data_IF_226145502271
#
_entry.id   IF_226145502271
#
_cell.length_a   1.000
_cell.length_b   1.000
_cell.length_c   1.000
_cell.angle_alpha   90.00
_cell.angle_beta   90.00
_cell.angle_gamma   90.00
#
_symmetry.space_group_name_H-M   'P 1'
#
loop_
_entity.id
_entity.type
_entity.pdbx_description
1 polymer ?
#
# COMPACT_ATOMS: atom_id res chain seq x y z
N UNK A 1 14.57 12.29 28.04
CA UNK A 1 14.18 11.26 27.67
C UNK A 1 13.08 11.10 26.83
N UNK A 2 13.32 11.69 25.73
CA UNK A 2 12.34 11.61 24.45
C UNK A 2 11.57 9.70 24.17
N UNK A 3 10.35 9.50 24.48
CA UNK A 3 9.95 8.52 24.37
C UNK A 3 9.65 8.52 22.72
N UNK A 4 9.94 7.46 21.55
CA UNK A 4 10.28 7.68 20.36
C UNK A 4 8.90 7.48 19.75
N UNK A 5 8.48 8.82 18.83
CA UNK A 5 7.36 8.84 18.14
C UNK A 5 6.74 8.24 17.44
N UNK A 6 6.70 6.82 17.33
CA UNK A 6 6.52 5.88 16.94
C UNK A 6 4.64 5.27 17.60
N UNK A 7 4.18 6.56 17.67
CA UNK A 7 2.34 6.12 18.44
C UNK A 7 1.96 5.25 16.70
N UNK A 8 0.90 4.59 17.29
CA UNK A 8 0.47 3.13 16.76
C UNK A 8 -1.17 3.82 15.69
N UNK A 9 -0.39 4.63 14.72
CA UNK A 9 -1.36 6.00 14.01
C UNK A 9 -2.23 4.72 13.25
N UNK A 10 -1.81 3.69 12.94
CA UNK A 10 -2.43 2.45 12.48
C UNK A 10 -3.65 1.31 13.15
N UNK A 11 -3.23 1.95 14.38
CA UNK A 11 -3.99 0.69 15.60
C UNK A 11 -5.19 1.82 16.09
N UNK A 12 -5.26 3.45 15.76
CA UNK A 12 -6.26 4.71 16.07
C UNK A 12 -7.44 4.10 15.46
N UNK A 13 -8.86 3.31 15.87
CA UNK A 13 -10.10 3.98 15.38
C UNK A 13 -9.88 5.13 14.88
N UNK A 14 -10.38 5.03 13.63
CA UNK A 14 -10.87 6.36 12.72
C UNK A 14 -12.48 6.50 12.21
N UNK A 15 -12.71 4.71 12.50
CA UNK A 15 -14.55 4.85 11.87
C UNK A 15 -15.32 4.94 13.10
N UNK A 16 -17.01 4.88 12.78
CA UNK A 16 -17.62 5.30 13.82
C UNK A 16 -18.24 4.18 15.05
N UNK A 17 -17.21 3.10 14.88
CA UNK A 17 -17.31 1.99 15.71
C UNK A 17 -15.91 1.70 16.07
N UNK A 18 -14.99 2.19 15.96
CA UNK A 18 -13.43 2.18 16.16
C UNK A 18 -12.75 1.42 14.93
N UNK A 19 -13.27 1.19 13.86
CA UNK A 19 -12.51 0.70 12.86
C UNK A 19 -11.04 1.18 12.25
N UNK A 20 -10.31 0.77 12.18
CA UNK A 20 -9.07 0.99 11.65
C UNK A 20 -8.93 1.37 10.40
N UNK A 21 -7.91 2.12 9.67
CA UNK A 21 -7.63 2.18 8.19
C UNK A 21 -7.58 0.27 7.73
N UNK A 22 -6.47 0.18 8.10
CA UNK A 22 -6.39 -1.60 8.04
C UNK A 22 -7.66 -2.25 7.85
N UNK A 23 -9.01 -1.97 8.83
CA UNK A 23 -9.80 -2.86 9.05
C UNK A 23 -10.93 -2.66 7.72
N UNK A 24 -10.60 -1.45 6.90
CA UNK A 24 -11.63 -1.36 5.97
C UNK A 24 -10.70 -1.91 4.66
N UNK A 25 -10.00 -1.87 4.90
CA UNK A 25 -8.87 -2.47 3.28
C UNK A 25 -8.57 -3.62 3.83
N UNK A 26 -9.38 -4.56 5.40
CA UNK A 26 -9.18 -6.01 5.35
C UNK A 26 -10.62 -6.36 4.20
N UNK A 27 -11.43 -5.70 5.11
CA UNK A 27 -13.01 -6.04 4.36
C UNK A 27 -12.77 -5.72 2.45
N UNK A 28 -12.63 -4.38 2.12
CA UNK A 28 -12.37 -4.40 0.56
C UNK A 28 -11.77 -5.42 0.19
N UNK A 29 -10.68 -6.00 0.68
CA UNK A 29 -10.12 -7.16 0.25
C UNK A 29 -10.81 -8.45 0.48
N UNK A 30 -11.58 -8.86 1.07
CA UNK A 30 -12.30 -10.29 1.23
C UNK A 30 -13.25 -9.73 0.63
N UNK A 31 -14.13 -8.71 0.34
CA UNK A 31 -15.20 -8.44 -1.06
C UNK A 31 -14.62 -8.71 -2.33
N UNK A 32 -13.35 -8.25 -2.95
CA UNK A 32 -12.56 -8.05 -3.84
C UNK A 32 -11.86 -9.58 -3.96
N UNK A 33 -12.67 -11.03 -3.57
CA UNK A 33 -12.08 -12.61 -3.92
C UNK A 33 -11.00 -12.81 -2.71
N UNK A 34 -10.11 -11.60 -2.10
CA UNK A 34 -8.72 -12.32 -1.33
C UNK A 34 -9.15 -13.03 -0.09
N UNK A 35 -8.70 -14.59 -0.29
CA UNK A 35 -8.70 -15.71 0.68
C UNK A 35 -8.04 -15.48 1.71
N UNK A 36 -6.56 -14.69 1.67
CA UNK A 36 -5.74 -15.18 2.71
C UNK A 36 -5.21 -13.80 2.96
N UNK A 37 -4.52 -12.96 3.94
CA UNK A 37 -4.13 -12.05 4.70
C UNK A 37 -2.58 -12.20 4.88
N UNK A 38 -1.85 -11.38 4.49
CA UNK A 38 -0.67 -11.88 5.03
C UNK A 38 -0.02 -10.78 6.12
N UNK A 39 0.22 -10.58 6.89
CA UNK A 39 1.27 -9.68 7.61
C UNK A 39 2.46 -9.42 8.29
N UNK A 40 2.80 -8.28 7.46
CA UNK A 40 4.70 -8.20 7.76
C UNK A 40 4.87 -7.11 8.48
N UNK A 41 4.89 -7.79 9.78
CA UNK A 41 5.20 -7.03 10.97
C UNK A 41 6.74 -6.96 11.66
N UNK A 42 7.15 -6.04 12.08
CA UNK A 42 8.05 -5.86 12.78
C UNK A 42 8.00 -6.73 14.25
N UNK A 43 8.89 -7.36 15.01
CA UNK A 43 8.96 -8.71 16.01
C UNK A 43 9.27 -8.09 16.77
N UNK A 44 9.78 -6.71 17.34
CA UNK A 44 8.99 -6.03 18.61
C UNK A 44 7.83 -5.44 18.88
N UNK A 45 7.13 -5.32 17.55
CA UNK A 45 5.60 -5.45 17.74
C UNK A 45 4.85 -6.44 17.83
N UNK A 46 4.89 -7.71 17.78
CA UNK A 46 4.46 -9.45 17.41
C UNK A 46 3.25 -8.75 18.64
N UNK A 47 3.83 -8.77 20.11
CA UNK A 47 3.15 -8.98 21.08
C UNK A 47 1.87 -8.30 20.94
N UNK A 48 1.98 -6.81 20.23
CA UNK A 48 0.44 -5.66 20.60
C UNK A 48 -0.14 -5.99 19.50
N UNK A 49 0.57 -6.46 18.37
CA UNK A 49 -0.13 -6.76 17.10
C UNK A 49 -1.04 -7.76 17.23
N UNK A 50 -0.45 -8.69 18.10
CA UNK A 50 -1.31 -10.40 18.14
C UNK A 50 -2.34 -9.70 19.62
N UNK A 51 -2.58 -9.12 20.09
CA UNK A 51 -3.09 -8.63 21.00
C UNK A 51 -4.41 -7.89 20.31
N UNK A 52 -4.09 -6.51 19.98
CA UNK A 52 -4.69 -5.52 19.62
C UNK A 52 -5.64 -5.80 18.46
N UNK A 53 -4.93 -6.45 17.11
CA UNK A 53 -5.17 -6.47 15.84
C UNK A 53 -5.78 -7.86 15.26
N UNK A 54 -4.79 -8.65 15.78
CA UNK A 54 -5.68 -10.28 15.40
C UNK A 54 -6.43 -11.17 16.73
N UNK A 55 -6.57 -10.47 17.74
CA UNK A 55 -7.72 -11.12 18.85
C UNK A 55 -8.75 -10.39 17.70
N UNK A 56 -8.90 -9.49 17.08
CA UNK A 56 -10.41 -8.80 16.39
C UNK A 56 -10.88 -9.87 15.66
N UNK A 57 -9.83 -10.51 14.76
CA UNK A 57 -10.10 -11.72 13.74
C UNK A 57 -10.26 -13.24 14.23
N UNK A 58 -9.91 -13.05 15.50
CA UNK A 58 -10.08 -14.48 16.10
C UNK A 58 -11.47 -14.88 16.57
N UNK A 59 -11.77 -13.76 17.15
CA UNK A 59 -13.31 -13.75 17.81
C UNK A 59 -14.73 -14.00 16.90
N UNK A 60 -15.00 -15.60 16.98
CA UNK A 60 -16.47 -16.10 16.44
C UNK A 60 -17.69 -15.44 16.68
N UNK A 61 -17.54 -14.43 17.82
CA UNK A 61 -19.01 -14.13 18.54
C UNK A 61 -19.07 -12.86 18.34
N UNK A 62 -18.35 -12.20 17.85
CA UNK A 62 -18.46 -10.67 17.40
C UNK A 62 -18.94 -10.36 16.18
N UNK A 63 -20.22 -10.37 16.14
CA UNK A 63 -21.49 -10.09 15.00
C UNK A 63 -21.57 -9.50 14.44
N UNK A 64 -20.28 -9.23 13.66
CA UNK A 64 -19.76 -8.26 12.83
C UNK A 64 -19.31 -9.07 11.80
N UNK A 65 -18.27 -9.70 11.84
CA UNK A 65 -17.63 -9.31 11.09
C UNK A 65 -18.05 -10.54 10.15
N UNK A 66 -19.36 -10.50 8.98
CA UNK A 66 -20.14 -11.48 7.84
C UNK A 66 -18.85 -11.86 7.55
N UNK A 67 -17.62 -12.54 8.02
CA UNK A 67 -16.76 -13.34 7.58
C UNK A 67 -17.09 -14.16 6.40
N UNK A 68 -17.42 -14.34 5.05
CA UNK A 68 -17.89 -15.31 4.46
C UNK A 68 -17.66 -17.02 4.62
N UNK A 69 -18.70 -17.63 5.18
CA UNK A 69 -18.29 -19.06 5.45
C UNK A 69 -17.35 -20.33 5.08
N UNK A 70 -17.33 -19.45 3.47
CA UNK A 70 -16.21 -20.38 2.74
C UNK A 70 -14.47 -20.31 2.60
N UNK A 71 -14.18 -19.25 3.42
CA UNK A 71 -13.30 -19.20 3.23
C UNK A 71 -12.44 -18.48 4.60
N UNK A 72 -11.61 -19.32 5.08
CA UNK A 72 -10.86 -19.32 6.45
C UNK A 72 -9.70 -17.97 6.09
N UNK A 73 -10.06 -17.07 6.43
CA UNK A 73 -8.76 -16.16 6.47
C UNK A 73 -7.65 -16.34 7.50
N UNK A 74 -6.46 -16.89 7.17
CA UNK A 74 -5.68 -17.25 7.65
C UNK A 74 -4.65 -16.31 8.22
N UNK A 75 -4.24 -15.12 9.09
CA UNK A 75 -3.56 -14.18 9.30
C UNK A 75 -2.42 -14.83 9.43
N UNK A 76 -1.61 -14.47 8.84
CA UNK A 76 0.04 -15.39 9.36
C UNK A 76 0.85 -13.78 9.67
N UNK A 77 1.62 -13.87 10.61
CA UNK A 77 2.21 -12.99 11.26
C UNK A 77 3.68 -13.01 10.72
N UNK A 78 4.19 -12.41 9.68
CA UNK A 78 5.43 -13.13 9.55
C UNK A 78 6.58 -11.78 9.80
N UNK A 79 7.68 -12.28 10.22
CA UNK A 79 8.80 -11.31 10.93
C UNK A 79 9.79 -11.31 10.04
N UNK A 80 10.02 -9.61 9.82
CA UNK A 80 11.48 -9.61 9.50
C UNK A 80 13.00 -9.92 10.05
N UNK A 81 13.68 -10.67 9.75
CA UNK A 81 14.85 -11.20 10.51
C UNK A 81 15.55 -10.04 10.60
N UNK A 82 16.21 -9.86 11.73
CA UNK A 82 17.36 -8.97 12.34
C UNK A 82 17.44 -7.49 12.25
N UNK A 83 16.86 -7.14 11.05
CA UNK A 83 17.28 -5.69 11.17
C UNK A 83 15.94 -4.85 11.65
N UNK A 84 16.49 -3.42 12.19
CA UNK A 84 15.79 -3.08 13.00
C UNK A 84 14.46 -2.42 12.30
N UNK A 85 14.59 -2.49 10.90
CA UNK A 85 13.54 -2.39 9.57
C UNK A 85 14.11 -2.62 8.62
N UNK A 86 13.10 -3.35 7.77
CA UNK A 86 13.11 -3.74 6.91
C UNK A 86 13.80 -2.86 5.70
N UNK A 87 14.65 -3.17 4.74
CA UNK A 87 15.31 -2.61 3.74
C UNK A 87 14.18 -1.34 2.43
N UNK A 88 12.99 -1.68 3.00
CA UNK A 88 11.98 -1.07 2.37
C UNK A 88 10.69 -1.76 1.76
N UNK A 89 10.13 -1.59 1.44
CA UNK A 89 8.83 -2.31 1.00
C UNK A 89 8.81 -3.16 -0.38
N UNK A 90 9.98 -3.45 -1.09
CA UNK A 90 10.50 -4.69 -1.53
C UNK A 90 11.14 -5.62 -0.57
N UNK A 91 11.61 -5.38 0.40
CA UNK A 91 12.02 -6.41 1.44
C UNK A 91 11.18 -6.95 2.18
N UNK A 92 10.14 -5.70 2.80
CA UNK A 92 9.19 -6.37 3.49
C UNK A 92 8.18 -7.90 2.48
N UNK A 93 8.11 -7.84 1.36
CA UNK A 93 7.05 -8.52 0.59
C UNK A 93 7.98 -9.62 0.12
N UNK A 94 9.33 -9.46 0.55
CA UNK A 94 10.61 -10.67 0.09
C UNK A 94 10.25 -11.56 1.31
N UNK A 95 9.82 -10.96 2.79
CA UNK A 95 9.86 -12.03 3.64
C UNK A 95 8.38 -12.72 3.83
N UNK A 96 7.77 -12.38 2.75
CA UNK A 96 6.26 -13.23 2.71
C UNK A 96 6.62 -14.65 1.83
N UNK A 97 7.49 -14.43 1.11
CA UNK A 97 7.79 -15.56 -0.26
C UNK A 97 7.91 -17.32 0.73
N UNK A 98 7.71 -17.97 1.63
CA UNK A 98 7.31 -19.04 1.92
C UNK A 98 6.14 -19.11 1.94
N UNK A 99 5.36 -18.25 2.56
CA UNK A 99 4.07 -18.06 1.91
C UNK A 99 3.08 -17.86 1.50
N UNK A 100 3.42 -17.15 0.29
CA UNK A 100 2.49 -16.41 -0.44
C UNK A 100 2.48 -17.62 -1.78
N UNK A 101 1.85 -18.54 -2.33
CA UNK A 101 1.80 -19.44 -3.03
C UNK A 101 1.00 -18.68 -4.29
N UNK A 102 0.03 -18.07 -4.35
CA UNK A 102 -0.81 -17.51 -4.80
C UNK A 102 -0.70 -15.83 -5.94
N UNK A 103 -1.53 -15.25 -7.18
CA UNK A 103 -1.30 -14.14 -7.18
C UNK A 103 -1.98 -13.50 -6.22
N UNK A 104 -0.72 -12.10 -5.98
CA UNK A 104 -1.39 -11.08 -4.61
C UNK A 104 -1.00 -9.75 -4.82
N UNK A 105 -1.54 -9.18 -4.00
CA UNK A 105 -2.23 -7.42 -4.01
C UNK A 105 -0.96 -7.39 -2.45
N UNK A 106 -0.19 -6.50 -3.10
CA UNK A 106 0.69 -5.65 -1.66
C UNK A 106 -0.04 -4.14 -1.54
N UNK A 107 -0.26 -3.54 -0.19
CA UNK A 107 -0.85 -2.69 -0.08
C UNK A 107 0.00 -2.13 1.80
N UNK A 108 0.05 -0.42 1.45
CA UNK A 108 0.44 -0.19 2.90
C UNK A 108 -0.85 -0.62 4.12
N UNK A 109 -0.42 -0.79 5.13
CA UNK A 109 -1.24 -0.65 6.18
C UNK A 109 -1.76 0.58 6.62
N UNK A 110 -1.65 1.79 6.45
CA UNK A 110 -1.70 3.36 6.74
C UNK A 110 -2.31 3.60 5.70
N UNK A 111 -2.47 3.53 4.86
CA UNK A 111 -3.36 4.20 3.03
C UNK A 111 -4.59 3.41 3.25
N UNK A 112 -5.80 4.26 2.70
CA UNK A 112 -7.16 3.73 2.49
C UNK A 112 -7.31 4.06 0.82
N UNK A 113 -7.19 2.69 0.35
CA UNK A 113 -7.51 2.91 -1.64
C UNK A 113 -8.95 2.68 -1.64
N UNK A 114 -9.62 2.26 -0.65
CA UNK A 114 -10.67 2.08 -1.09
C UNK A 114 -11.36 0.84 -2.12
N UNK A 115 -12.79 0.15 -1.63
CA UNK A 115 -13.29 -0.51 -2.67
C UNK A 115 -12.90 -1.11 -4.29
N UNK A 116 -13.26 0.38 -4.92
CA UNK A 116 -12.47 0.38 -6.24
C UNK A 116 -11.51 0.00 -6.35
N UNK A 117 -10.54 -0.24 -5.84
CA UNK A 117 -9.11 -0.55 -6.07
C UNK A 117 -8.91 -1.62 -5.65
N UNK A 118 -9.37 -1.97 -4.75
CA UNK A 118 -9.67 -3.48 -4.31
C UNK A 118 -10.35 -4.51 -5.65
N UNK A 119 -11.23 -3.83 -5.97
CA UNK A 119 -12.12 -4.61 -6.77
C UNK A 119 -11.47 -4.59 -8.45
N UNK A 120 -10.77 -3.99 -8.32
CA UNK A 120 -9.73 -3.74 -9.74
C UNK A 120 -8.95 -4.54 -9.86
N UNK A 121 -7.88 -3.91 -9.23
CA UNK A 121 -6.83 -5.19 -8.93
C UNK A 121 -7.25 -6.61 -8.44
N UNK A 122 -8.36 -7.11 -7.62
CA UNK A 122 -8.90 -8.45 -7.37
C UNK A 122 -9.29 -8.98 -8.83
N UNK A 123 -9.81 -8.39 -9.71
CA UNK A 123 -10.55 -8.72 -11.11
C UNK A 123 -8.89 -9.15 -11.70
N UNK A 124 -8.10 -8.33 -11.77
CA UNK A 124 -7.01 -8.46 -12.96
C UNK A 124 -6.34 -9.97 -12.02
N UNK A 125 -6.20 -9.92 -11.06
CA UNK A 125 -5.38 -10.96 -10.78
C UNK A 125 -5.96 -12.22 -10.77
N UNK A 126 -7.48 -12.21 -10.88
CA UNK A 126 -8.16 -13.62 -10.52
C UNK A 126 -8.46 -13.83 -12.06
N UNK A 127 -8.15 -13.10 -12.81
CA UNK A 127 -8.54 -13.46 -14.89
C UNK A 127 -6.83 -13.80 -14.85
N UNK A 128 -5.93 -13.77 -14.03
CA UNK A 128 -4.38 -14.32 -14.88
C UNK A 128 -4.72 -15.96 -14.72
N UNK A 129 -4.04 -16.43 -16.15
CA UNK A 129 -3.63 -17.79 -16.33
C UNK A 129 -3.10 -18.10 -15.36
N UNK A 130 -3.40 -19.41 -14.63
CA UNK A 130 -2.72 -19.89 -13.42
C UNK A 130 -0.85 -20.42 -13.94
N UNK A 131 -0.67 -20.04 -15.37
CA UNK A 131 0.86 -20.33 -15.66
C UNK A 131 1.63 -19.09 -16.05
N UNK A 132 0.69 -17.86 -15.78
CA UNK A 132 1.03 -16.46 -15.56
C UNK A 132 2.36 -15.72 -14.91
N UNK A 133 3.44 -15.55 -15.50
CA UNK A 133 4.89 -15.10 -14.63
C UNK A 133 4.83 -13.97 -14.92
N UNK A 134 5.81 -13.05 -14.49
CA UNK A 134 6.05 -12.01 -14.79
C UNK A 134 5.26 -10.76 -15.27
N UNK A 135 3.70 -11.02 -14.92
CA UNK A 135 2.27 -10.24 -15.36
C UNK A 135 1.86 -9.56 -14.07
N UNK A 136 1.93 -8.36 -14.43
CA UNK A 136 2.24 -7.86 -12.83
C UNK A 136 0.61 -6.62 -13.33
N UNK A 137 0.78 -5.69 -12.10
CA UNK A 137 -0.65 -4.97 -12.32
C UNK A 137 0.12 -3.41 -11.09
N UNK A 138 -0.59 -2.44 -11.19
CA UNK A 138 -0.19 -1.24 -10.26
C UNK A 138 -1.94 -0.76 -10.31
N UNK A 139 -2.22 -0.35 -9.19
CA UNK A 139 -3.45 0.52 -9.07
C UNK A 139 -2.95 1.84 -9.52
N UNK A 140 -3.27 2.75 -10.15
CA UNK A 140 -2.61 4.09 -10.45
C UNK A 140 -4.13 4.89 -10.45
N UNK A 141 -3.37 5.87 -9.29
CA UNK A 141 -4.76 6.89 -8.66
C UNK A 141 -4.38 8.39 -9.48
N UNK A 142 -5.31 8.75 -9.64
CA UNK A 142 -5.03 10.25 -10.19
C UNK A 142 -4.40 10.88 -9.11
N UNK A 143 -3.27 12.04 -9.62
CA UNK A 143 -2.50 12.77 -8.80
C UNK A 143 -3.55 13.53 -7.95
N UNK A 144 -4.24 14.40 -8.55
CA UNK A 144 -5.17 15.67 -7.75
C UNK A 144 -5.94 14.66 -6.80
N UNK A 145 -6.39 13.48 -6.76
CA UNK A 145 -7.00 12.87 -5.76
C UNK A 145 -6.57 12.71 -4.11
N UNK A 146 -4.93 12.34 -4.70
CA UNK A 146 -4.18 12.19 -3.57
C UNK A 146 -3.48 13.41 -2.82
N UNK A 147 -3.71 14.57 -3.41
CA UNK A 147 -2.94 15.85 -2.52
C UNK A 147 -2.91 15.63 -1.01
N UNK A 148 -2.35 16.57 -0.03
CA UNK A 148 -2.88 16.79 1.05
C UNK A 148 -3.30 18.07 0.98
N UNK A 149 -3.80 18.85 1.80
CA UNK A 149 -4.53 20.22 2.56
C UNK A 149 -3.43 20.85 3.16
N UNK A 150 -2.83 19.55 3.28
CA UNK A 150 -1.51 20.28 4.93
C UNK A 150 -0.71 20.28 4.70
N UNK A 151 0.00 20.27 3.11
CA UNK A 151 1.08 20.05 2.68
C UNK A 151 1.83 19.42 1.90
N UNK A 152 2.89 19.13 0.97
CA UNK A 152 2.92 18.34 0.07
C UNK A 152 3.11 16.94 0.22
N UNK A 153 2.98 16.36 -0.20
CA UNK A 153 3.08 14.54 -0.56
C UNK A 153 4.14 14.13 -1.34
N UNK A 154 4.93 13.28 -1.27
CA UNK A 154 5.74 12.49 -2.14
C UNK A 154 4.96 11.33 -2.64
N UNK A 155 5.07 10.86 -3.75
CA UNK A 155 4.00 9.70 -5.14
C UNK A 155 5.20 9.13 -6.07
N UNK A 156 5.15 7.93 -6.72
CA UNK A 156 5.42 7.59 -7.43
C UNK A 156 4.93 7.89 -8.93
N UNK A 157 5.41 9.19 -9.38
CA UNK A 157 4.76 9.39 -10.74
C UNK A 157 4.92 8.57 -12.00
N UNK A 158 3.86 8.29 -12.23
CA UNK A 158 4.10 6.69 -13.37
C UNK A 158 4.09 7.20 -14.73
N UNK A 159 4.71 6.61 -15.72
CA UNK A 159 4.65 6.82 -16.95
C UNK A 159 4.33 5.50 -17.75
N UNK A 160 3.35 5.72 -18.83
CA UNK A 160 3.03 4.27 -19.92
C UNK A 160 2.80 4.40 -20.91
N UNK A 161 2.58 3.37 -21.73
CA UNK A 161 2.22 3.53 -23.08
C UNK A 161 0.95 3.43 -23.07
N UNK A 162 0.66 4.02 -24.38
CA UNK A 162 -0.88 3.82 -25.34
C UNK A 162 -1.50 2.30 -24.71
N UNK A 163 -0.67 1.54 -24.52
CA UNK A 163 -1.34 -0.09 -24.04
C UNK A 163 -1.66 -0.22 -22.70
N UNK A 164 -1.74 1.10 -21.72
CA UNK A 164 -1.54 1.11 -20.40
C UNK A 164 -0.51 0.00 -19.44
N UNK A 165 0.65 -0.26 -20.69
CA UNK A 165 1.72 -0.44 -19.52
C UNK A 165 2.87 0.10 -19.20
N UNK A 166 3.10 0.28 -18.31
CA UNK A 166 3.99 1.12 -17.32
C UNK A 166 5.23 0.76 -17.62
N UNK A 167 6.09 2.31 -17.64
CA UNK A 167 7.60 2.21 -18.71
C UNK A 167 8.27 3.01 -17.21
N UNK A 168 7.96 3.35 -16.57
CA UNK A 168 8.95 4.48 -15.07
C UNK A 168 8.08 4.66 -14.14
N UNK A 169 8.08 4.50 -12.93
CA UNK A 169 7.81 4.97 -11.38
C UNK A 169 8.90 5.63 -11.11
N UNK A 170 8.66 7.37 -10.96
CA UNK A 170 9.49 8.43 -10.50
C UNK A 170 9.25 8.89 -9.09
N UNK A 171 10.32 8.56 -8.18
CA UNK A 171 9.16 9.09 -7.17
C UNK A 171 9.72 10.66 -6.85
N UNK A 172 8.58 11.48 -6.50
CA UNK A 172 8.41 12.99 -6.47
C UNK A 172 8.35 13.28 -4.76
N UNK A 173 8.84 13.96 -4.10
CA UNK A 173 8.82 14.08 -2.65
C UNK A 173 7.63 15.28 -2.55
N UNK A 174 8.22 15.92 -3.25
CA UNK A 174 7.16 17.29 -2.70
C UNK A 174 6.41 17.91 -3.98
N UNK A 175 5.08 17.51 -3.65
CA UNK A 175 4.30 17.59 -4.55
C UNK A 175 3.39 18.28 -4.11
N UNK A 176 2.60 19.40 -4.25
CA UNK A 176 1.25 20.27 -4.11
C UNK A 176 0.96 21.24 -4.75
N UNK A 177 -0.26 21.81 -4.85
CA UNK A 177 -0.47 22.52 -5.67
C UNK A 177 -0.03 24.09 -5.48
N UNK A 178 0.57 24.52 -6.53
CA UNK A 178 1.51 25.93 -6.46
C UNK A 178 0.85 26.73 -7.30
N UNK A 179 0.23 27.75 -6.75
CA UNK A 179 -0.72 28.85 -7.45
C UNK A 179 -1.56 28.48 -8.11
N UNK A 180 -2.20 27.26 -8.23
CA UNK A 180 -3.44 26.71 -8.79
C UNK A 180 -2.75 25.25 -9.10
N UNK A 181 -2.08 25.15 -10.11
CA UNK A 181 -1.67 23.97 -10.99
C UNK A 181 -1.15 22.59 -9.38
N UNK A 182 -1.01 21.60 -9.98
CA UNK A 182 -0.07 20.63 -9.27
C UNK A 182 1.48 20.80 -9.86
N UNK A 183 2.26 20.61 -8.67
CA UNK A 183 3.43 20.58 -9.46
C UNK A 183 4.32 20.07 -8.52
N UNK A 184 5.12 19.55 -8.89
CA UNK A 184 6.49 19.53 -7.90
C UNK A 184 7.65 19.65 -7.81
N UNK A 185 8.34 19.65 -6.87
CA UNK A 185 9.16 20.49 -6.60
C UNK A 185 10.79 19.37 -7.17
N UNK A 186 11.59 19.72 -8.35
CA UNK A 186 12.84 18.88 -8.95
C UNK A 186 13.84 18.96 -7.85
N UNK A 187 15.46 18.82 -8.27
CA UNK A 187 16.19 18.74 -7.40
C UNK A 187 17.11 20.13 -7.55
N UNK A 188 16.92 21.11 -8.37
CA UNK A 188 17.17 22.17 -8.49
C UNK A 188 16.19 23.65 -7.37
N UNK A 189 15.01 22.64 -7.04
CA UNK A 189 14.73 23.26 -6.08
C UNK A 189 13.09 24.26 -6.92
N UNK A 190 13.34 23.89 -7.85
CA UNK A 190 12.22 24.42 -9.34
C UNK A 190 11.26 23.88 -9.00
N UNK A 191 9.90 24.74 -9.10
CA UNK A 191 8.44 24.09 -9.11
C UNK A 191 8.45 23.48 -10.70
N UNK A 192 7.96 22.25 -10.88
CA UNK A 192 7.55 21.48 -12.15
C UNK A 192 5.84 21.34 -12.16
N UNK A 193 5.26 21.62 -13.38
CA UNK A 193 3.94 21.29 -13.33
C UNK A 193 3.89 20.07 -13.70
N UNK A 194 3.11 19.30 -13.24
CA UNK A 194 2.31 17.82 -13.10
C UNK A 194 0.66 18.19 -14.18
N UNK A 195 0.27 17.10 -14.79
CA UNK A 195 -1.21 16.52 -15.11
C UNK A 195 -1.83 16.32 -14.04
N UNK A 196 -3.05 17.49 -13.88
CA UNK A 196 -4.06 17.03 -12.83
C UNK A 196 -4.56 15.51 -12.75
N UNK A 197 -4.32 14.86 -13.66
CA UNK A 197 -4.61 13.44 -13.61
C UNK A 197 -3.97 12.56 -13.44
N UNK A 198 -2.15 12.98 -13.65
CA UNK A 198 -1.32 11.87 -14.09
C UNK A 198 -1.43 10.96 -13.29
N UNK A 199 -1.38 9.34 -13.61
CA UNK A 199 -1.17 8.00 -12.23
C UNK A 199 -0.09 8.20 -11.51
N UNK A 200 -0.54 8.33 -10.51
CA UNK A 200 0.52 7.81 -9.27
C UNK A 200 0.12 6.61 -7.98
N UNK A 201 1.69 6.16 -8.38
CA UNK A 201 1.81 5.00 -7.40
C UNK A 201 1.64 5.11 -5.94
N UNK A 202 0.81 4.41 -5.01
CA UNK A 202 0.02 4.48 -3.72
C UNK A 202 0.36 3.14 -3.08
N UNK A 203 1.84 2.42 -3.84
CA UNK A 203 1.94 1.12 -3.28
C UNK A 203 0.79 0.14 -3.38
N UNK A 204 -0.11 -0.11 -4.33
CA UNK A 204 -0.59 -0.63 -4.32
C UNK A 204 -0.46 -1.77 -5.59
N UNK A 205 0.26 -2.94 -5.81
CA UNK A 205 0.54 -3.71 -6.67
C UNK A 205 0.07 -4.63 -6.68
N UNK A 206 -0.39 -5.45 -7.79
CA UNK A 206 -0.20 -7.18 -7.65
C UNK A 206 0.38 -7.70 -8.65
N UNK A 207 0.82 -8.67 -8.27
CA UNK A 207 1.82 -9.83 -8.19
C UNK A 207 1.78 -11.21 -8.37
N UNK A 208 2.44 -12.03 -9.66
CA UNK A 208 2.41 -13.81 -9.41
C UNK A 208 3.49 -13.85 -8.33
N UNK A 209 3.58 -14.91 -7.52
CA UNK A 209 4.50 -15.70 -7.02
C UNK A 209 6.07 -15.36 -7.54
N UNK A 210 5.96 -15.59 -8.80
CA UNK A 210 7.86 -15.30 -9.38
C UNK A 210 8.49 -14.48 -9.12
N UNK A 211 8.03 -12.97 -8.60
CA UNK A 211 8.07 -11.83 -8.72
C UNK A 211 9.24 -12.18 -7.33
N UNK A 212 9.18 -12.93 -6.36
CA UNK A 212 10.06 -13.59 -5.22
C UNK A 212 11.09 -13.96 -5.19
N UNK A 213 11.65 -14.54 -7.06
CA UNK A 213 12.36 -15.00 -6.97
C UNK A 213 13.51 -13.79 -7.58
N UNK A 214 12.87 -12.99 -8.32
CA UNK A 214 13.56 -11.87 -9.18
C UNK A 214 13.97 -11.01 -7.95
N UNK A 215 13.04 -10.66 -6.73
CA UNK A 215 13.04 -9.44 -5.71
C UNK A 215 14.38 -9.84 -5.18
N UNK A 216 14.55 -11.49 -4.79
CA UNK A 216 15.49 -12.17 -3.81
C UNK A 216 17.65 -12.01 -4.45
N UNK A 217 17.55 -12.08 -6.11
CA UNK A 217 18.36 -11.83 -6.99
C UNK A 217 18.37 -10.13 -6.68
N UNK A 218 17.54 -9.56 -6.91
CA UNK A 218 17.70 -7.86 -6.89
C UNK A 218 18.54 -7.47 -5.43
N UNK A 219 17.71 -8.03 -4.43
CA UNK A 219 18.22 -7.58 -3.36
C UNK A 219 19.61 -8.29 -2.38
N UNK A 220 19.86 -9.12 -3.12
CA UNK A 220 21.52 -9.78 -3.44
C UNK A 220 22.33 -8.27 -3.67
N UNK A 221 22.15 -8.16 -4.90
CA UNK A 221 22.80 -6.79 -5.95
C UNK A 221 22.68 -5.63 -4.99
N UNK A 222 21.40 -5.51 -4.13
CA UNK A 222 21.51 -4.07 -3.75
C UNK A 222 22.26 -4.29 -2.47
N UNK A 223 22.40 -5.32 -1.72
CA UNK A 223 23.42 -5.65 -0.68
C UNK A 223 24.66 -5.62 -0.86
N UNK A 224 25.07 -6.05 -2.32
CA UNK A 224 26.49 -5.85 -2.99
C UNK A 224 26.97 -4.21 -2.76
N UNK A 225 26.34 -3.76 -3.56
CA UNK A 225 26.69 -2.19 -3.61
C UNK A 225 27.34 -1.91 -2.38
N UNK A 226 28.08 -1.22 -2.32
CA UNK A 226 29.21 -0.53 -1.04
C UNK A 226 27.59 0.83 -0.40
N UNK A 227 27.80 1.47 -1.11
CA UNK A 227 27.28 2.93 -1.52
C UNK A 227 25.68 2.59 -0.83
N UNK A 228 25.16 1.47 -0.96
CA UNK A 228 23.68 1.43 -0.28
C UNK A 228 24.51 0.81 1.23
N UNK A 229 25.19 -0.65 1.48
CA UNK A 229 25.41 -0.74 2.71
C UNK A 229 26.03 0.51 3.26
N UNK A 230 26.63 1.57 3.00
CA UNK A 230 27.11 2.57 4.08
C UNK A 230 26.45 4.14 4.11
N UNK A 231 25.27 3.92 3.31
CA UNK A 231 23.65 4.68 3.44
C UNK A 231 22.93 3.99 4.53
N UNK A 232 22.85 4.41 5.63
CA UNK A 232 21.46 4.44 6.57
C UNK A 232 20.59 4.44 5.96
N UNK A 233 19.68 5.14 4.83
CA UNK A 233 18.65 5.57 4.35
C UNK A 233 18.47 4.97 3.11
N UNK A 234 18.85 3.98 2.79
CA UNK A 234 18.68 3.25 1.74
C UNK A 234 17.66 2.09 1.81
N UNK A 235 16.95 2.25 0.86
CA UNK A 235 16.06 1.78 0.82
C UNK A 235 15.68 0.67 -0.29
N UNK A 236 15.43 -0.45 -0.39
CA UNK A 236 15.05 -1.39 -1.72
C UNK A 236 13.63 -1.56 -2.07
N UNK A 237 12.67 -0.50 -2.31
CA UNK A 237 11.76 -0.48 -2.79
C UNK A 237 10.71 -1.29 -4.24
N UNK A 238 9.74 -1.22 -3.76
CA UNK A 238 9.28 -1.78 -5.06
C UNK A 238 9.12 -1.38 -6.31
N UNK A 239 9.05 -0.09 -6.36
CA UNK A 239 9.07 0.44 -7.75
C UNK A 239 10.67 0.62 -8.26
N UNK A 240 11.56 0.29 -7.34
CA UNK A 240 13.05 -0.18 -8.03
C UNK A 240 13.09 -1.29 -8.43
N UNK A 241 12.74 -2.25 -7.81
CA UNK A 241 12.14 -4.13 -8.65
C UNK A 241 11.85 -3.53 -9.69
N UNK A 242 10.31 -3.24 -9.71
CA UNK A 242 9.76 -3.15 -10.84
C UNK A 242 10.12 -2.02 -11.98
N UNK A 243 10.66 -1.07 -11.60
CA UNK A 243 11.24 -0.37 -12.87
C UNK A 243 13.06 -1.17 -13.89
N UNK A 244 13.49 -2.13 -12.80
CA UNK A 244 14.86 -2.84 -13.22
C UNK A 244 13.80 -4.03 -14.37
N UNK A 245 12.74 -4.94 -13.53
CA UNK A 245 12.39 -5.51 -14.00
C UNK A 245 11.58 -5.81 -15.38
N UNK A 246 11.16 -4.13 -16.02
CA UNK A 246 10.49 -3.17 -16.95
C UNK A 246 11.64 -3.58 -17.85
N UNK A 247 12.81 -2.96 -17.58
CA UNK A 247 13.84 -2.22 -18.43
C UNK A 247 14.57 -3.71 -18.83
N UNK A 248 14.62 -4.29 -18.17
CA UNK A 248 15.64 -5.66 -18.43
C UNK A 248 14.19 -6.64 -19.59
N UNK A 249 13.12 -5.79 -19.57
CA UNK A 249 12.04 -6.43 -20.50
C UNK A 249 11.57 -7.99 -20.32
N UNK A 250 11.57 -8.46 -18.88
CA UNK A 250 11.24 -9.06 -18.04
C UNK A 250 9.74 -9.29 -17.80
N UNK A 251 9.18 -8.26 -17.23
CA UNK A 251 8.53 -8.19 -16.81
C UNK A 251 7.53 -7.34 -17.39
N UNK A 252 6.12 -7.48 -17.64
CA UNK A 252 5.03 -6.24 -17.95
C UNK A 252 4.21 -5.95 -16.75
N UNK A 253 3.74 -4.27 -16.74
CA UNK A 253 3.40 -4.44 -15.59
C UNK A 253 2.27 -3.14 -16.15
N UNK A 254 0.84 -3.78 -16.03
CA UNK A 254 -0.46 -2.95 -16.27
C UNK A 254 -0.81 -1.59 -15.08
N UNK A 255 -0.66 -0.70 -15.68
CA UNK A 255 -1.27 0.28 -15.07
C UNK A 255 -2.89 0.34 -14.47
N UNK A 256 -3.55 -0.06 -14.05
CA UNK A 256 -5.24 -0.47 -13.83
C UNK A 256 -5.77 1.06 -13.20
N UNK A 257 -6.76 1.88 -13.88
CA UNK A 257 -6.90 2.87 -13.59
C UNK A 257 -7.87 2.67 -12.20
N UNK A 258 -8.02 3.88 -11.77
CA UNK A 258 -9.25 4.35 -10.45
C UNK A 258 -9.89 5.68 -10.37
N UNK A 259 -10.97 5.55 -10.90
CA UNK A 259 -11.49 7.20 -10.74
C UNK A 259 -12.22 7.80 -9.54
N UNK A 260 -12.12 6.57 -8.21
CA UNK A 260 -12.43 7.10 -7.01
C UNK A 260 -11.17 8.05 -6.49
N UNK A 261 -12.11 8.56 -5.27
CA UNK A 261 -10.92 9.08 -4.21
C UNK A 261 -10.27 8.22 -3.74
N UNK A 262 -9.41 8.58 -3.39
CA UNK A 262 -8.19 8.17 -2.17
C UNK A 262 -8.56 8.77 -0.98
N UNK A 263 -8.38 8.25 -0.04
CA UNK A 263 -8.10 9.50 1.09
C UNK A 263 -6.71 8.38 1.87
N UNK A 264 -5.68 9.64 2.07
CA UNK A 264 -4.28 9.25 3.07
C UNK A 264 -4.67 9.97 4.30
N UNK A 265 -4.76 8.88 5.17
CA UNK A 265 -4.99 9.59 6.50
C UNK A 265 -3.27 10.43 7.69
N UNK A 266 -3.37 11.19 6.96
CA UNK A 266 -2.45 12.40 7.18
C UNK A 266 -2.94 12.57 8.89
N UNK A 267 -2.19 11.78 9.49
CA UNK A 267 -2.43 11.74 11.62
C UNK A 267 -1.82 13.15 11.76
N UNK A 268 -1.04 14.00 10.77
CA UNK A 268 0.11 15.07 11.87
C UNK A 268 -1.38 16.56 12.12
N UNK A 269 -2.81 16.13 12.28
CA UNK A 269 -3.68 16.99 12.77
C UNK A 269 -3.68 17.38 14.08
N UNK A 270 -3.31 17.67 14.82
CA UNK A 270 -3.52 17.65 16.41
C UNK A 270 -5.06 18.23 16.45
N UNK A 271 -5.34 17.08 18.13
CA UNK A 271 -7.09 17.08 18.09
C UNK A 271 -7.30 18.44 18.47
N UNK A 272 -7.71 19.42 17.31
CA UNK A 272 -8.17 20.40 17.83
C UNK A 272 -9.97 19.96 17.96
N UNK A 273 -10.80 20.09 18.78
CA UNK A 273 -11.58 19.99 19.44
C UNK A 273 -12.86 19.40 18.05
N UNK A 274 -12.39 19.06 16.77
CA UNK A 274 -13.26 18.82 16.28
C UNK A 274 -13.37 16.83 15.48
N UNK A 275 -14.02 15.78 15.79
CA UNK A 275 -13.91 14.80 15.84
C UNK A 275 -13.34 14.69 14.43
N UNK A 276 -11.93 13.89 13.88
CA UNK A 276 -11.23 12.74 13.47
C UNK A 276 -12.70 12.52 12.43
N UNK A 277 -13.59 11.77 13.31
CA UNK A 277 -14.92 10.91 12.56
C UNK A 277 -15.92 11.84 10.66
N UNK A 278 -15.13 13.43 10.97
CA UNK A 278 -15.90 14.05 9.92
C UNK A 278 -15.02 13.84 8.39
N UNK A 279 -13.65 13.31 8.66
CA UNK A 279 -12.91 13.86 7.91
C UNK A 279 -12.85 12.38 7.03
N UNK A 280 -13.46 11.03 8.11
CA UNK A 280 -13.65 10.47 6.36
C UNK A 280 -14.82 10.00 6.37
N UNK A 281 -16.00 10.59 7.04
CA UNK A 281 -17.46 10.21 7.05
C UNK A 281 -17.84 11.42 5.62
N UNK A 282 -16.85 12.76 5.58
CA UNK A 282 -16.98 13.74 4.23
C UNK A 282 -16.50 13.44 3.03
N UNK A 283 -15.61 12.51 2.97
CA UNK A 283 -15.03 11.99 1.64
C UNK A 283 -16.12 10.46 1.16
N UNK A 284 -16.51 9.82 2.28
CA UNK A 284 -17.05 8.41 2.27
C UNK A 284 -18.86 8.45 2.46
N UNK A 285 -19.33 9.14 1.32
CA UNK A 285 -21.16 9.08 1.09
C UNK A 285 -21.42 7.77 1.13
N UNK A 286 -20.44 6.53 0.66
CA UNK A 286 -20.53 5.34 0.49
C UNK A 286 -20.07 4.26 1.70
N UNK A 287 -19.13 4.58 2.46
CA UNK A 287 -18.92 3.52 3.51
C UNK A 287 -20.71 4.01 4.25
N UNK A 288 -21.41 3.00 4.62
CA UNK A 288 -22.84 3.13 4.89
C UNK A 288 -22.26 2.62 6.27
N UNK A 289 -22.71 2.96 7.42
CA UNK A 289 -22.65 3.28 8.69
C UNK A 289 -22.88 2.01 9.24
N UNK A 290 -22.82 0.59 8.44
CA UNK A 290 -22.77 -0.81 9.04
C UNK A 290 -21.30 -1.70 8.12
N UNK A 291 -20.32 -1.15 7.41
CA UNK A 291 -19.48 -1.60 7.62
C UNK A 291 -18.97 -2.05 8.58
N UNK A 292 -19.66 -2.62 9.29
CA UNK A 292 -19.13 -3.47 10.43
C UNK A 292 -18.47 -4.58 10.14
N UNK A 293 -16.90 -4.69 10.12
CA UNK A 293 -16.27 -5.58 10.40
C UNK A 293 -16.73 -6.39 11.88
N UNK A 294 -17.88 -6.96 11.23
CA UNK A 294 -18.25 -7.52 11.97
C UNK A 294 -18.17 -7.85 12.44
#
# INVERSE_FOLDING_TARGET
>A
MGQPLWRFETIDGLGPNGETIMDYSIYDAIRAGFGKIVFVIRKDFEEQFRTQILSKYRRKDSGXVGIPKSGSIRPKALHARKAVXPWGTNHAVLMGKDVIKEPFCVINCDDFYGRDAFATIGKFLSELPKAAKNTYAMVGFRCCNTLSENGSVARGVCMYDDHHHLKDVVERTEIMRVDGPICYKDEEGKWIPLEENVPVSMNMWGFTPTTSKDSEEYFKEFLSNPKNMENPKAEFFIPLMVNKLINEGTATVEVLDTTKEMVRCNIRCRPXSHSRKDCLLSSSRRISGKAVLX
#
